data_IF_996678574190
#
_entry.id   IF_996678574190
#
_cell.length_a   1.000
_cell.length_b   1.000
_cell.length_c   1.000
_cell.angle_alpha   90.00
_cell.angle_beta   90.00
_cell.angle_gamma   90.00
#
_symmetry.space_group_name_H-M   'P 1'
#
loop_
_entity.id
_entity.type
_entity.pdbx_description
1 polymer ?
#
# COMPACT_ATOMS: atom_id res chain seq x y z
N UNK A 1 0.43 -5.31 8.86
CA UNK A 1 0.74 -4.21 8.28
C UNK A 1 1.63 -3.60 8.88
N UNK A 2 2.54 -3.66 8.26
CA UNK A 2 3.75 -3.72 8.13
C UNK A 2 4.24 -1.94 7.93
N UNK A 3 4.42 -1.35 8.80
CA UNK A 3 4.96 0.02 9.11
C UNK A 3 6.30 0.15 8.13
N UNK A 4 5.16 1.22 7.21
CA UNK A 4 6.56 1.29 5.96
C UNK A 4 8.01 2.07 6.13
N UNK A 5 8.67 1.05 5.83
CA UNK A 5 10.16 1.17 6.41
C UNK A 5 10.90 2.52 5.80
N UNK A 6 11.40 3.23 6.65
CA UNK A 6 11.83 4.57 6.68
C UNK A 6 12.46 5.35 5.60
N UNK A 7 12.72 4.32 3.95
CA UNK A 7 13.44 4.39 3.15
C UNK A 7 12.81 4.69 2.49
N UNK A 8 11.64 4.93 2.31
CA UNK A 8 10.21 4.82 1.19
C UNK A 8 9.83 6.82 1.74
N UNK A 9 10.36 7.24 2.51
CA UNK A 9 9.16 8.38 3.16
C UNK A 9 10.29 10.10 2.60
N UNK A 10 10.18 9.86 1.69
CA UNK A 10 10.53 10.95 0.89
C UNK A 10 9.08 11.73 0.71
N UNK A 11 8.47 12.66 1.42
CA UNK A 11 6.51 12.38 2.49
C UNK A 11 6.43 13.61 1.14
N UNK A 12 5.63 13.76 0.92
CA UNK A 12 4.84 15.09 -0.04
C UNK A 12 5.45 16.17 0.16
N UNK A 13 5.30 16.38 1.66
CA UNK A 13 5.81 18.15 1.61
C UNK A 13 6.97 18.66 2.01
N UNK A 14 7.74 17.65 2.88
CA UNK A 14 9.39 17.56 3.60
C UNK A 14 9.93 16.97 2.82
N UNK A 15 10.61 17.18 2.54
CA UNK A 15 11.89 16.38 1.93
C UNK A 15 12.86 16.00 3.56
N UNK A 16 13.02 14.65 3.93
CA UNK A 16 13.71 14.42 5.47
C UNK A 16 15.38 14.35 4.44
N UNK A 17 16.34 15.04 5.15
CA UNK A 17 17.63 14.66 5.08
C UNK A 17 18.36 13.47 5.60
N UNK A 18 19.51 13.14 5.50
CA UNK A 18 20.20 11.82 5.60
C UNK A 18 20.10 11.67 7.13
N UNK A 19 20.51 12.23 8.07
CA UNK A 19 20.46 12.79 9.24
C UNK A 19 18.96 12.25 9.56
N UNK A 20 17.60 12.76 9.39
CA UNK A 20 16.89 13.31 10.17
C UNK A 20 16.11 11.93 9.83
N UNK A 21 16.33 11.36 8.43
CA UNK A 21 15.72 9.82 7.82
C UNK A 21 16.77 8.75 9.44
N UNK A 22 17.81 9.00 9.17
CA UNK A 22 18.75 8.06 10.37
C UNK A 22 17.82 8.34 11.69
N UNK A 23 17.57 9.43 12.54
CA UNK A 23 17.17 9.59 13.34
C UNK A 23 15.28 8.85 13.27
N UNK A 24 15.06 9.37 12.36
CA UNK A 24 13.19 8.29 12.49
C UNK A 24 13.72 6.80 12.66
N UNK A 25 14.50 6.35 11.99
CA UNK A 25 14.92 4.94 11.69
C UNK A 25 14.85 4.45 13.36
N UNK A 26 16.06 4.84 13.93
CA UNK A 26 16.42 4.79 15.43
C UNK A 26 15.36 5.09 15.94
N UNK A 27 14.05 6.56 16.13
CA UNK A 27 13.29 6.10 16.91
C UNK A 27 12.46 5.33 16.73
N UNK A 28 12.52 4.52 15.43
CA UNK A 28 11.32 3.33 15.26
C UNK A 28 11.67 1.86 15.76
N UNK A 29 12.87 1.92 15.73
CA UNK A 29 13.32 0.37 15.97
C UNK A 29 13.81 0.32 17.57
N UNK A 30 14.40 1.84 18.69
CA UNK A 30 14.77 1.27 19.79
C UNK A 30 13.87 2.08 20.78
N UNK A 31 12.88 3.34 19.86
CA UNK A 31 12.32 4.42 20.69
C UNK A 31 13.36 4.77 21.52
N UNK A 32 12.48 5.62 22.41
CA UNK A 32 13.26 6.34 23.50
C UNK A 32 13.00 7.41 23.48
N UNK A 33 13.50 8.38 24.74
CA UNK A 33 13.35 10.02 24.51
C UNK A 33 14.08 10.63 23.52
N UNK A 34 13.90 12.16 23.21
CA UNK A 34 14.69 12.41 22.30
C UNK A 34 15.90 12.98 22.65
N UNK A 35 16.23 12.55 23.92
CA UNK A 35 17.57 13.17 24.97
C UNK A 35 18.48 12.02 24.35
N UNK A 36 18.02 10.63 24.78
CA UNK A 36 18.69 9.23 24.56
C UNK A 36 18.64 9.10 22.92
N UNK A 37 18.03 9.35 21.96
CA UNK A 37 18.44 9.04 20.38
C UNK A 37 19.86 10.45 20.52
N UNK A 38 19.14 11.90 20.76
CA UNK A 38 20.69 12.66 20.48
C UNK A 38 21.68 11.77 20.69
N UNK A 39 21.52 11.07 21.89
CA UNK A 39 23.24 11.01 22.57
C UNK A 39 23.46 9.89 21.91
N UNK A 40 22.73 8.67 21.50
CA UNK A 40 23.36 7.85 20.35
C UNK A 40 23.71 7.97 19.21
N UNK A 41 23.12 9.09 18.75
CA UNK A 41 23.47 9.62 17.13
C UNK A 41 24.59 10.83 17.28
N UNK A 42 24.91 11.31 18.45
CA UNK A 42 25.96 12.47 18.72
C UNK A 42 25.26 13.58 18.09
N UNK A 43 23.99 14.26 17.39
CA UNK A 43 22.77 15.23 17.40
C UNK A 43 22.31 16.02 18.46
N UNK A 44 21.99 17.27 18.20
CA UNK A 44 22.05 17.83 19.32
C UNK A 44 20.02 17.22 19.52
N UNK A 45 19.65 17.29 20.98
CA UNK A 45 17.84 17.11 21.21
C UNK A 45 16.87 18.33 19.93
N UNK A 46 17.42 19.21 19.80
CA UNK A 46 16.38 20.12 19.33
C UNK A 46 16.47 19.40 17.49
N UNK A 47 17.25 19.00 17.08
CA UNK A 47 17.55 17.99 15.80
C UNK A 47 16.57 16.56 15.19
N UNK A 48 16.21 16.16 17.03
CA UNK A 48 15.51 15.11 16.87
C UNK A 48 13.88 15.52 16.47
N UNK A 49 13.88 16.61 17.34
CA UNK A 49 12.61 17.00 17.67
C UNK A 49 12.05 17.55 16.30
N UNK A 50 13.18 18.44 15.75
CA UNK A 50 12.43 18.95 14.31
C UNK A 50 12.35 17.83 13.57
N UNK A 51 13.48 16.53 13.73
CA UNK A 51 12.77 15.92 11.98
C UNK A 51 11.31 14.86 12.60
N UNK A 52 11.59 14.32 14.09
CA UNK A 52 10.31 13.69 14.03
C UNK A 52 9.16 14.23 14.15
N UNK A 53 9.10 16.08 14.00
CA UNK A 53 8.30 16.93 13.77
C UNK A 53 7.16 16.99 12.21
N UNK A 54 8.73 17.03 11.51
CA UNK A 54 8.94 16.72 9.69
C UNK A 54 8.15 15.69 9.53
N UNK A 55 8.41 14.58 9.82
CA UNK A 55 7.83 13.41 9.98
C UNK A 55 6.45 13.15 10.14
N UNK A 56 5.98 13.41 11.46
CA UNK A 56 4.74 13.80 11.90
C UNK A 56 3.86 14.76 10.62
N UNK A 57 4.50 15.89 10.06
CA UNK A 57 3.81 16.48 9.05
C UNK A 57 4.03 15.95 7.94
N UNK A 58 5.20 14.85 7.14
CA UNK A 58 4.57 14.27 6.29
C UNK A 58 3.74 12.79 6.63
N UNK A 59 3.17 12.04 7.74
CA UNK A 59 2.21 11.12 7.82
C UNK A 59 0.84 11.85 7.72
N UNK A 60 0.56 12.90 8.58
CA UNK A 60 -0.59 13.70 8.03
C UNK A 60 -0.66 14.18 6.47
N UNK A 61 -0.14 14.68 5.95
CA UNK A 61 0.01 14.58 4.39
C UNK A 61 0.07 13.33 3.11
N UNK A 62 0.05 12.18 4.27
CA UNK A 62 -0.36 10.79 3.57
C UNK A 62 -1.97 10.36 4.22
N UNK A 63 -2.43 11.28 4.99
CA UNK A 63 -3.58 10.58 5.46
C UNK A 63 -3.47 9.73 6.65
N UNK A 64 -2.19 9.25 7.69
CA UNK A 64 -2.17 8.38 8.53
C UNK A 64 -2.06 9.37 9.15
N UNK A 65 -2.86 8.98 10.55
CA UNK A 65 -3.36 9.66 12.05
C UNK A 65 -2.21 8.94 12.79
N UNK A 66 -1.78 9.81 13.65
CA UNK A 66 -0.70 9.65 14.64
C UNK A 66 -1.34 8.80 15.58
N UNK A 67 -2.49 8.63 16.09
CA UNK A 67 -2.56 7.52 16.93
C UNK A 67 -2.40 6.38 16.22
N UNK A 68 -1.92 6.10 15.70
CA UNK A 68 -1.75 4.67 15.49
C UNK A 68 0.28 4.30 15.49
N UNK A 69 0.71 5.13 15.56
CA UNK A 69 1.92 5.55 16.28
C UNK A 69 2.54 5.26 17.64
N UNK A 70 1.46 5.68 18.46
CA UNK A 70 1.65 5.96 20.02
C UNK A 70 1.41 4.10 20.82
N UNK A 71 0.56 3.61 20.05
CA UNK A 71 0.40 2.24 20.55
C UNK A 71 1.30 1.27 20.73
N UNK A 72 2.43 1.71 20.05
CA UNK A 72 3.35 1.04 20.27
C UNK A 72 4.92 1.29 20.79
N UNK A 73 4.60 2.66 21.71
CA UNK A 73 5.58 3.36 22.60
C UNK A 73 5.54 2.86 24.29
N UNK A 74 3.77 2.48 24.68
CA UNK A 74 3.81 2.13 25.74
C UNK A 74 4.12 0.44 26.63
N UNK A 75 4.41 -0.22 25.32
CA UNK A 75 4.62 -1.86 25.77
C UNK A 75 6.17 -1.73 26.13
N UNK A 76 7.31 -0.64 26.44
CA UNK A 76 8.62 -0.83 26.39
C UNK A 76 9.15 0.24 27.76
N UNK A 77 8.10 1.11 28.47
CA UNK A 77 8.54 1.99 29.50
C UNK A 77 8.40 1.31 30.86
N UNK A 78 8.10 0.05 31.00
CA UNK A 78 7.52 -0.49 32.25
C UNK A 78 9.52 -1.20 33.09
N UNK A 79 10.36 -0.28 32.95
CA UNK A 79 11.24 -1.49 33.89
C UNK A 79 12.63 0.18 34.49
N UNK A 80 12.59 -0.25 35.79
CA UNK A 80 13.31 0.33 36.40
C UNK A 80 13.50 1.48 37.47
N UNK A 81 12.50 1.69 38.60
CA UNK A 81 13.57 2.11 39.77
C UNK A 81 12.51 1.69 41.29
N UNK A 82 12.47 0.95 42.03
CA UNK A 82 12.65 1.32 43.73
C UNK A 82 13.61 1.38 44.16
N UNK A 83 13.64 1.27 45.58
CA UNK A 83 12.37 1.11 46.66
C UNK A 83 11.71 2.67 47.19
N UNK A 84 11.26 2.56 48.15
CA UNK A 84 10.86 1.85 49.42
C UNK A 84 9.46 2.75 50.28
N UNK A 85 9.11 1.83 50.70
CA UNK A 85 7.40 1.90 52.19
C UNK A 85 6.75 2.51 51.59
N UNK A 86 5.41 2.09 51.86
CA UNK A 86 4.48 1.95 52.98
C UNK A 86 3.35 1.04 52.57
N UNK A 87 2.44 0.74 53.84
CA UNK A 87 1.41 -0.22 53.86
C UNK A 87 0.14 0.54 53.26
N UNK A 88 -1.31 -0.79 53.15
CA UNK A 88 -2.31 -0.67 52.63
C UNK A 88 -2.87 -0.66 50.93
N UNK A 89 -2.60 -1.63 50.77
CA UNK A 89 -4.54 -1.77 50.39
C UNK A 89 -4.56 -2.97 49.60
N UNK A 90 -5.17 -4.03 50.00
CA UNK A 90 -5.36 -5.49 49.27
C UNK A 90 -6.13 -5.00 48.18
N UNK A 91 -5.80 -4.32 47.05
CA UNK A 91 -6.90 -4.23 45.81
C UNK A 91 -7.41 -5.63 45.52
N UNK A 92 -8.41 -6.28 46.02
CA UNK A 92 -8.78 -7.47 45.33
C UNK A 92 -8.81 -6.89 43.90
N UNK A 93 -8.07 -8.36 43.37
CA UNK A 93 -7.80 -8.54 41.75
C UNK A 93 -9.43 -8.54 41.48
N UNK A 94 -10.05 -7.66 40.98
CA UNK A 94 -11.51 -7.71 40.59
C UNK A 94 -11.51 -9.11 39.37
N UNK A 95 -12.44 -10.34 39.97
CA UNK A 95 -12.86 -11.12 39.09
C UNK A 95 -12.70 -11.22 37.96
N UNK A 96 -12.21 -11.71 36.96
CA UNK A 96 -12.18 -11.44 35.09
C UNK A 96 -13.28 -11.03 34.53
N UNK A 97 -14.63 -11.41 35.50
CA UNK A 97 -16.16 -11.32 35.11
C UNK A 97 -16.71 -9.93 35.47
N UNK A 98 -16.05 -9.43 36.57
CA UNK A 98 -16.22 -8.15 37.13
C UNK A 98 -15.60 -6.47 35.74
N UNK A 99 -14.18 -7.13 35.32
CA UNK A 99 -13.74 -6.40 34.82
C UNK A 99 -14.42 -6.47 32.93
N UNK A 100 -14.19 -7.73 32.84
CA UNK A 100 -15.39 -8.08 31.70
C UNK A 100 -16.76 -7.15 31.58
N UNK A 101 -17.30 -6.96 32.91
CA UNK A 101 -18.57 -6.50 32.82
C UNK A 101 -18.37 -4.97 32.58
N UNK A 102 -16.93 -4.22 33.65
CA UNK A 102 -16.65 -3.01 33.62
C UNK A 102 -16.22 -2.33 31.99
N UNK A 103 -15.47 -3.45 31.26
CA UNK A 103 -15.33 -3.30 29.83
C UNK A 103 -16.40 -2.81 29.22
N UNK A 104 -17.34 -3.94 29.22
CA UNK A 104 -18.90 -3.69 28.68
C UNK A 104 -19.43 -2.67 28.63
N UNK A 105 -19.80 -1.95 30.26
CA UNK A 105 -20.13 -0.84 30.44
C UNK A 105 -19.25 0.45 29.74
N UNK A 106 -18.27 0.67 29.49
CA UNK A 106 -17.51 1.71 29.28
C UNK A 106 -17.35 1.44 27.44
N UNK A 107 -17.76 0.33 27.44
CA UNK A 107 -17.86 0.03 25.16
C UNK A 107 -19.12 0.71 25.12
N UNK A 108 -19.98 0.41 26.43
CA UNK A 108 -21.79 0.87 25.84
C UNK A 108 -21.85 2.29 26.12
N UNK A 109 -21.14 2.66 27.10
CA UNK A 109 -21.50 4.62 27.54
C UNK A 109 -20.72 5.09 26.13
N UNK A 110 -19.04 4.70 25.67
CA UNK A 110 -18.72 4.95 24.41
C UNK A 110 -19.28 4.92 23.50
N UNK A 111 -19.68 3.85 23.17
CA UNK A 111 -20.59 3.95 21.61
C UNK A 111 -22.13 4.50 21.85
N UNK A 112 -22.45 4.67 22.90
CA UNK A 112 -23.82 5.61 23.40
C UNK A 112 -23.35 7.14 22.80
N UNK A 113 -21.92 8.06 23.30
CA UNK A 113 -21.50 8.98 23.12
C UNK A 113 -21.15 8.97 21.81
N UNK A 114 -20.49 8.02 21.08
CA UNK A 114 -20.71 8.27 19.51
C UNK A 114 -21.82 8.26 18.63
N UNK A 115 -22.42 7.11 19.28
CA UNK A 115 -23.51 6.46 18.18
C UNK A 115 -25.11 7.50 18.29
N UNK A 116 -25.11 8.13 19.21
CA UNK A 116 -26.28 8.86 20.19
C UNK A 116 -27.30 7.31 20.47
N UNK A 117 -28.16 7.78 20.94
CA UNK A 117 -29.03 7.11 21.74
C UNK A 117 -29.75 6.64 21.19
N UNK A 118 -29.67 5.82 20.20
CA UNK A 118 -30.13 4.82 19.81
C UNK A 118 -30.76 3.49 20.05
N UNK A 119 -32.20 3.23 20.57
CA UNK A 119 -32.47 1.83 21.37
C UNK A 119 -31.48 0.84 20.63
N UNK A 120 -31.15 0.29 21.36
CA UNK A 120 -29.93 -1.08 20.86
C UNK A 120 -30.94 -2.17 19.96
N UNK A 121 -32.36 -1.97 19.84
CA UNK A 121 -33.39 -3.03 19.42
C UNK A 121 -33.56 -3.01 18.28
N UNK A 122 -32.45 -2.64 17.26
CA UNK A 122 -32.87 -2.71 15.46
C UNK A 122 -31.26 -1.66 15.17
N UNK A 123 -30.11 -3.00 15.92
CA UNK A 123 -29.26 -3.53 14.96
C UNK A 123 -30.20 -3.96 13.72
N UNK A 124 -29.92 -3.89 12.70
CA UNK A 124 -30.48 -4.67 11.55
C UNK A 124 -29.79 -5.83 11.66
N UNK A 125 -30.92 -6.91 11.53
CA UNK A 125 -29.97 -8.41 11.16
C UNK A 125 -29.05 -7.94 9.54
N UNK A 126 -27.46 -7.58 10.01
CA UNK A 126 -27.02 -7.90 8.63
C UNK A 126 -26.80 -9.22 8.31
N UNK A 127 -27.95 -8.87 7.15
CA UNK A 127 -28.35 -10.21 6.27
C UNK A 127 -26.60 -10.76 5.88
N UNK A 128 -25.82 -11.57 6.86
CA UNK A 128 -24.77 -11.99 6.01
C UNK A 128 -24.81 -13.33 5.46
N UNK A 129 -26.37 -13.80 4.89
CA UNK A 129 -26.10 -14.12 3.92
C UNK A 129 -26.11 -13.34 2.71
N UNK A 130 -27.00 -12.47 2.24
CA UNK A 130 -26.97 -11.32 1.30
C UNK A 130 -25.42 -10.84 1.05
N UNK A 131 -24.92 -10.91 1.98
CA UNK A 131 -23.42 -10.17 2.30
C UNK A 131 -22.29 -11.61 1.26
N UNK A 132 -23.06 -12.50 1.47
CA UNK A 132 -22.40 -13.97 1.79
C UNK A 132 -22.26 -14.38 -0.04
N UNK A 133 -23.61 -13.89 -0.20
CA UNK A 133 -24.08 -14.14 -2.18
C UNK A 133 -23.34 -12.99 -2.90
N UNK A 134 -23.21 -12.01 -2.38
CA UNK A 134 -22.64 -10.86 -2.77
C UNK A 134 -20.89 -11.23 -3.26
N UNK A 135 -20.57 -11.80 -2.46
CA UNK A 135 -18.99 -11.49 -1.98
C UNK A 135 -18.65 -13.35 -2.90
N UNK A 136 -19.87 -14.27 -3.16
CA UNK A 136 -19.53 -15.20 -4.09
C UNK A 136 -19.96 -14.70 -5.63
N UNK A 137 -21.12 -13.60 -5.61
CA UNK A 137 -21.12 -13.07 -6.79
C UNK A 137 -20.01 -12.27 -7.34
N UNK A 138 -18.92 -11.59 -6.39
CA UNK A 138 -17.97 -11.09 -7.09
C UNK A 138 -16.97 -11.70 -7.22
N UNK A 139 -16.64 -13.11 -6.18
CA UNK A 139 -15.65 -14.08 -6.66
C UNK A 139 -15.86 -15.16 -8.16
N UNK A 140 -16.71 -14.69 -8.38
CA UNK A 140 -17.29 -15.45 -9.52
C UNK A 140 -17.31 -14.80 -10.84
N UNK A 141 -17.45 -13.24 -10.80
CA UNK A 141 -17.41 -11.97 -11.56
C UNK A 141 -15.94 -11.87 -12.13
N UNK A 142 -15.20 -12.19 -10.81
CA UNK A 142 -13.10 -12.08 -11.00
C UNK A 142 -13.01 -13.25 -11.56
N UNK A 143 -13.40 -14.58 -11.73
CA UNK A 143 -12.95 -15.51 -12.47
C UNK A 143 -12.78 -15.57 -13.52
N UNK A 144 -14.40 -15.26 -13.68
CA UNK A 144 -14.82 -14.72 -15.45
C UNK A 144 -13.92 -13.49 -16.19
N UNK A 145 -13.37 -12.32 -15.11
CA UNK A 145 -12.93 -11.47 -15.69
C UNK A 145 -11.20 -12.02 -15.88
N UNK A 146 -10.72 -12.86 -14.71
CA UNK A 146 -9.48 -13.68 -15.38
C UNK A 146 -9.76 -14.43 -16.76
N UNK A 147 -10.67 -15.11 -17.13
CA UNK A 147 -11.27 -16.17 -17.84
C UNK A 147 -11.00 -15.04 -18.90
N UNK A 148 -11.33 -13.84 -19.11
CA UNK A 148 -11.56 -13.17 -20.49
C UNK A 148 -10.15 -12.43 -20.68
N UNK A 149 -9.54 -12.34 -19.80
CA UNK A 149 -8.49 -11.65 -19.64
C UNK A 149 -7.53 -12.79 -20.58
N UNK A 150 -7.34 -14.10 -19.51
CA UNK A 150 -6.45 -15.06 -20.72
C UNK A 150 -6.85 -15.41 -22.08
N UNK A 151 -8.38 -15.49 -22.17
CA UNK A 151 -8.73 -15.56 -23.86
C UNK A 151 -8.34 -14.54 -24.91
N UNK A 152 -8.07 -13.28 -24.26
CA UNK A 152 -7.86 -11.98 -24.58
C UNK A 152 -6.00 -12.40 -25.24
N UNK A 153 -5.26 -12.89 -23.84
CA UNK A 153 -3.84 -12.85 -24.08
C UNK A 153 -3.52 -13.68 -25.21
N UNK A 154 -4.53 -14.94 -25.11
CA UNK A 154 -3.87 -16.20 -26.16
C UNK A 154 -4.14 -15.39 -27.80
N UNK A 155 -5.53 -14.58 -27.57
CA UNK A 155 -5.63 -13.87 -29.28
C UNK A 155 -4.76 -12.87 -29.48
N UNK A 156 -3.93 -12.13 -28.36
CA UNK A 156 -2.73 -11.46 -28.83
C UNK A 156 -1.83 -12.47 -28.93
N UNK A 157 -1.82 -13.42 -28.43
CA UNK A 157 -0.27 -14.43 -28.62
C UNK A 157 -0.25 -15.09 -29.94
N UNK A 158 -1.63 -15.28 -30.11
CA UNK A 158 -1.83 -16.21 -31.82
C UNK A 158 -1.71 -14.57 -32.83
N UNK A 159 -2.55 -13.36 -32.66
CA UNK A 159 -2.09 -12.30 -33.59
C UNK A 159 -0.78 -12.08 -33.75
N UNK A 160 0.17 -12.36 -32.30
CA UNK A 160 1.87 -11.90 -32.32
C UNK A 160 2.44 -13.18 -33.26
N UNK A 161 1.96 -14.25 -33.07
CA UNK A 161 2.42 -15.23 -33.61
C UNK A 161 2.27 -15.36 -35.41
N UNK A 162 1.35 -15.03 -35.83
CA UNK A 162 0.76 -14.75 -37.18
C UNK A 162 1.38 -13.76 -38.09
N UNK A 163 1.77 -12.48 -36.89
CA UNK A 163 2.60 -11.21 -37.18
C UNK A 163 4.02 -11.90 -37.63
N UNK A 164 4.46 -12.55 -36.73
CA UNK A 164 6.57 -13.04 -36.62
C UNK A 164 6.24 -14.12 -38.12
N UNK A 165 5.41 -14.69 -38.30
CA UNK A 165 4.97 -15.84 -39.16
C UNK A 165 5.13 -15.06 -40.40
N UNK A 166 4.11 -13.49 -40.96
CA UNK A 166 4.20 -12.94 -41.94
C UNK A 166 5.53 -11.62 -42.29
N UNK A 167 6.47 -11.92 -41.24
CA UNK A 167 7.57 -11.35 -40.98
C UNK A 167 8.75 -11.92 -41.55
N UNK A 168 8.73 -13.24 -41.49
CA UNK A 168 9.71 -14.68 -41.87
C UNK A 168 9.48 -14.83 -43.21
N UNK A 169 8.25 -15.29 -43.19
CA UNK A 169 7.95 -15.17 -45.04
C UNK A 169 7.96 -13.90 -45.71
N UNK A 170 8.48 -12.71 -45.18
CA UNK A 170 8.89 -11.34 -45.79
C UNK A 170 10.32 -11.32 -46.26
N UNK A 171 11.20 -11.85 -45.55
CA UNK A 171 12.28 -11.81 -45.12
C UNK A 171 13.34 -12.48 -46.38
N UNK A 172 12.73 -13.75 -47.30
CA UNK A 172 13.13 -15.08 -47.56
C UNK A 172 12.98 -14.79 -49.46
N UNK A 173 12.38 -13.97 -49.51
CA UNK A 173 12.33 -13.37 -50.99
C UNK A 173 12.36 -12.31 -51.82
N UNK A 174 13.41 -11.98 -52.54
CA UNK A 174 13.77 -10.94 -53.47
C UNK A 174 13.48 -10.46 -54.27
N UNK A 175 12.45 -11.41 -54.85
CA UNK A 175 10.66 -11.44 -55.63
C UNK A 175 10.23 -11.49 -56.19
N UNK A 176 9.43 -10.70 -54.39
CA UNK A 176 8.37 -10.88 -54.14
C UNK A 176 7.33 -9.37 -54.16
N UNK A 177 8.03 -8.62 -54.49
CA UNK A 177 7.95 -7.18 -54.97
C UNK A 177 6.70 -7.14 -55.82
N UNK A 178 6.62 -8.07 -57.07
CA UNK A 178 5.88 -7.63 -58.52
C UNK A 178 4.51 -8.13 -57.58
N UNK A 179 4.36 -9.31 -56.84
CA UNK A 179 3.44 -9.77 -56.13
C UNK A 179 2.61 -9.55 -55.16
N UNK A 180 3.31 -8.83 -54.20
CA UNK A 180 2.97 -8.12 -52.97
C UNK A 180 2.17 -6.52 -53.40
N UNK A 181 2.41 -5.97 -54.83
CA UNK A 181 2.21 -4.75 -55.56
C UNK A 181 0.68 -5.25 -56.04
N UNK A 182 -0.10 -3.93 -55.82
CA UNK A 182 -2.27 -4.15 -55.79
C UNK A 182 -1.81 -4.09 -57.67
N UNK A 183 -2.57 -4.73 -58.23
CA UNK A 183 -2.59 -4.82 -59.92
C UNK A 183 -2.39 -3.61 -60.86
N UNK A 184 -2.96 -2.58 -60.02
CA UNK A 184 -2.83 -1.32 -60.74
C UNK A 184 -2.08 -1.11 -60.51
N UNK A 185 -0.60 -1.10 -59.89
CA UNK A 185 1.07 -0.82 -59.99
C UNK A 185 1.65 -2.03 -60.64
N UNK A 186 1.25 -2.87 -60.85
CA UNK A 186 1.68 -3.75 -61.44
C UNK A 186 2.23 -3.65 -63.56
N UNK A 187 3.36 -3.13 -63.68
CA UNK A 187 3.88 -2.31 -65.03
C UNK A 187 3.82 -0.88 -65.02
N UNK A 188 3.72 -0.60 -63.83
CA UNK A 188 4.09 1.14 -64.28
C UNK A 188 5.58 1.42 -64.79
N UNK A 189 5.89 1.84 -65.91
CA UNK A 189 7.25 2.20 -66.43
C UNK A 189 8.05 3.42 -65.38
N UNK A 190 7.28 3.94 -64.31
CA UNK A 190 8.03 5.03 -63.42
C UNK A 190 8.64 4.38 -62.24
N UNK A 191 8.27 2.87 -61.71
CA UNK A 191 8.82 2.31 -61.06
C UNK A 191 9.98 1.66 -61.42
N UNK A 192 10.83 1.20 -62.30
CA UNK A 192 11.90 1.09 -62.72
C UNK A 192 13.34 2.72 -62.59
N UNK A 193 12.51 3.51 -62.37
CA UNK A 193 12.77 4.97 -62.90
C UNK A 193 13.34 5.07 -61.07
N UNK A 194 11.98 4.86 -60.19
CA UNK A 194 12.25 5.28 -59.39
C UNK A 194 13.58 3.93 -58.35
N UNK A 195 13.30 2.90 -58.33
CA UNK A 195 14.03 1.79 -58.29
C UNK A 195 16.02 2.06 -58.29
N UNK A 196 15.77 2.72 -59.51
CA UNK A 196 17.33 3.34 -60.27
C UNK A 196 17.41 4.52 -59.05
N UNK A 197 16.73 5.05 -58.60
CA UNK A 197 16.61 6.29 -57.97
C UNK A 197 17.10 5.87 -56.28
N UNK A 198 16.55 5.13 -56.29
CA UNK A 198 16.41 4.51 -54.89
C UNK A 198 17.85 3.64 -54.45
N UNK A 199 18.99 3.29 -54.70
CA UNK A 199 20.27 3.24 -54.38
C UNK A 199 21.52 4.43 -54.68
N UNK A 200 21.50 5.31 -53.06
CA UNK A 200 22.40 6.08 -53.12
C UNK A 200 22.30 6.10 -51.47
#
# INVERSE_FOLDING_TARGET
MDVPVPEALDGPKVRLTETERRIVSVFFERGGTAKEIADFLGVAPRTVYKATYKYRLNLKALGIELSELKRGIEKKSKRVRSPTVEAKSYRAVPSRELLLEEIRKVVRETLADIIGSQPIASLPQLDTGSIVEQLNRLEKSIEKLAESINRLALVFSEINSRAVVSEIENINSDDDFSKRMPSFVQGNPWLAVLKSRGRR
#
